data_IF_615420722834
#
_entry.id   IF_615420722834
#
_cell.length_a   1.000
_cell.length_b   1.000
_cell.length_c   1.000
_cell.angle_alpha   90.00
_cell.angle_beta   90.00
_cell.angle_gamma   90.00
#
_symmetry.space_group_name_H-M   'P 1'
#
loop_
_entity.id
_entity.type
_entity.pdbx_description
1 polymer ?
#
# COMPACT_ATOMS: atom_id res chain seq x y z
N UNK A 1 16.54 2.12 10.64
CA UNK A 1 17.24 1.16 9.37
C UNK A 1 16.53 0.68 8.60
N UNK A 2 15.53 1.26 8.02
CA UNK A 2 14.87 1.09 7.01
C UNK A 2 14.98 1.97 6.03
N UNK A 3 15.36 3.04 5.99
CA UNK A 3 15.56 4.31 5.21
C UNK A 3 16.51 4.21 4.03
N UNK A 4 17.31 3.67 4.38
CA UNK A 4 18.70 3.53 3.65
C UNK A 4 18.29 2.65 2.33
N UNK A 5 17.62 1.40 2.54
CA UNK A 5 17.33 0.54 1.23
C UNK A 5 16.09 0.91 0.06
N UNK A 6 15.62 2.37 0.89
CA UNK A 6 14.38 3.16 -0.17
C UNK A 6 15.20 3.65 -0.96
N UNK A 7 16.43 4.60 -0.58
CA UNK A 7 17.13 5.01 -1.17
C UNK A 7 17.70 4.15 -2.80
N UNK A 8 18.13 3.38 -2.21
CA UNK A 8 19.41 2.12 -3.48
C UNK A 8 17.95 1.68 -4.39
N UNK A 9 17.04 1.69 -3.83
CA UNK A 9 15.67 1.38 -4.92
C UNK A 9 15.44 2.05 -5.86
N UNK A 10 14.93 3.05 -4.87
CA UNK A 10 14.54 4.34 -6.30
C UNK A 10 15.46 4.77 -6.45
N UNK A 11 16.80 4.68 -6.58
CA UNK A 11 18.04 5.25 -7.50
C UNK A 11 17.98 4.11 -8.38
N UNK A 12 18.41 3.07 -8.40
CA UNK A 12 18.50 2.02 -9.47
C UNK A 12 16.84 2.05 -10.36
N UNK A 13 15.98 2.43 -9.94
CA UNK A 13 14.45 2.47 -10.90
C UNK A 13 15.36 3.73 -11.78
N UNK A 14 16.15 4.76 -11.32
CA UNK A 14 15.87 6.43 -12.05
C UNK A 14 17.40 5.82 -12.52
N UNK A 15 18.00 4.57 -12.86
CA UNK A 15 19.59 4.03 -13.65
C UNK A 15 18.86 3.42 -14.81
N UNK A 16 17.74 2.67 -14.16
CA UNK A 16 17.54 2.16 -15.49
C UNK A 16 16.39 2.18 -16.44
N UNK A 17 15.52 3.49 -16.13
CA UNK A 17 14.61 4.23 -16.81
C UNK A 17 15.19 5.17 -18.13
N UNK A 18 17.07 5.41 -17.45
CA UNK A 18 17.90 6.05 -18.24
C UNK A 18 19.08 5.15 -18.86
N UNK A 19 19.01 3.88 -19.22
CA UNK A 19 19.64 2.93 -19.34
C UNK A 19 18.59 2.42 -21.02
N UNK A 20 17.33 2.13 -20.86
CA UNK A 20 16.40 2.07 -21.46
C UNK A 20 16.71 2.84 -22.83
N UNK A 21 17.96 2.58 -23.64
CA UNK A 21 17.68 3.44 -25.28
C UNK A 21 15.77 3.82 -25.89
N UNK A 22 15.28 4.57 -26.57
CA UNK A 22 14.42 4.57 -26.94
C UNK A 22 14.55 3.82 -28.54
N UNK A 23 12.87 2.84 -28.16
CA UNK A 23 13.15 2.50 -29.68
C UNK A 23 12.22 3.29 -30.33
N UNK A 24 13.09 3.14 -31.48
CA UNK A 24 12.76 4.45 -32.80
C UNK A 24 12.13 4.87 -32.63
N UNK A 25 11.78 6.33 -32.37
CA UNK A 25 10.51 7.72 -32.34
C UNK A 25 11.85 9.08 -32.51
N UNK A 26 11.67 9.38 -33.16
CA UNK A 26 11.78 10.51 -33.23
C UNK A 26 11.17 11.80 -32.40
N UNK A 27 12.22 11.51 -31.21
CA UNK A 27 11.12 12.47 -30.56
C UNK A 27 12.09 13.68 -30.31
N UNK A 28 11.29 14.22 -31.54
CA UNK A 28 11.77 15.92 -31.57
C UNK A 28 10.95 16.61 -30.65
N UNK A 29 11.85 17.07 -29.59
CA UNK A 29 11.90 18.40 -28.43
C UNK A 29 10.04 17.62 -27.62
N UNK A 30 10.06 17.43 -26.53
CA UNK A 30 9.18 17.64 -25.76
C UNK A 30 8.99 18.77 -24.31
N UNK A 31 8.33 19.12 -25.15
CA UNK A 31 8.06 20.59 -24.01
C UNK A 31 8.00 20.57 -22.53
N UNK A 32 8.39 21.15 -21.27
CA UNK A 32 8.87 20.92 -20.21
C UNK A 32 7.18 21.13 -19.62
N UNK A 33 6.62 19.85 -19.05
CA UNK A 33 5.61 20.14 -18.31
C UNK A 33 5.79 20.80 -16.94
N UNK A 34 4.41 21.21 -16.45
CA UNK A 34 4.23 22.03 -14.84
C UNK A 34 4.79 21.45 -14.45
N UNK A 35 5.03 19.99 -13.93
CA UNK A 35 5.48 19.06 -13.06
C UNK A 35 6.98 19.04 -13.25
N UNK A 36 7.43 19.26 -14.59
CA UNK A 36 8.96 19.35 -14.93
C UNK A 36 9.28 20.55 -13.99
N UNK A 37 8.58 21.80 -14.74
CA UNK A 37 9.42 22.93 -13.99
C UNK A 37 9.49 22.86 -12.46
N UNK A 38 8.42 22.01 -11.63
CA UNK A 38 8.27 22.30 -10.39
C UNK A 38 9.42 21.38 -9.57
N UNK A 39 9.61 19.74 -10.73
CA UNK A 39 10.96 19.47 -9.71
C UNK A 39 11.94 20.05 -10.51
N UNK A 40 12.23 20.73 -11.09
CA UNK A 40 13.63 21.36 -11.77
C UNK A 40 13.61 22.99 -10.44
N UNK A 41 12.52 23.24 -10.01
CA UNK A 41 12.97 24.41 -8.90
C UNK A 41 12.81 23.83 -7.70
N UNK A 42 12.53 22.49 -7.78
CA UNK A 42 12.60 22.00 -6.31
C UNK A 42 14.29 21.46 -6.06
N UNK A 43 14.33 20.55 -7.57
CA UNK A 43 16.04 19.98 -7.69
C UNK A 43 17.19 21.19 -7.93
N UNK A 44 16.49 22.79 -8.13
CA UNK A 44 18.20 23.91 -7.97
C UNK A 44 17.59 24.10 -6.17
N UNK A 45 16.47 24.43 -5.55
CA UNK A 45 16.55 24.58 -4.23
C UNK A 45 17.30 23.46 -3.37
N UNK A 46 17.13 22.40 -3.70
CA UNK A 46 17.75 20.86 -2.54
C UNK A 46 19.16 21.28 -3.10
N UNK A 47 19.52 21.32 -4.21
CA UNK A 47 21.13 21.52 -4.46
C UNK A 47 21.80 22.47 -3.89
N UNK A 48 21.01 23.76 -3.89
CA UNK A 48 21.76 25.20 -2.93
C UNK A 48 21.85 24.86 -1.20
N UNK A 49 20.82 24.31 -0.88
CA UNK A 49 20.46 23.73 0.53
C UNK A 49 21.96 22.49 1.02
N UNK A 50 22.28 21.85 -0.69
CA UNK A 50 23.42 20.70 -0.03
C UNK A 50 24.02 21.76 -0.16
N UNK A 51 24.27 22.57 -0.78
CA UNK A 51 26.06 23.36 -1.21
C UNK A 51 26.20 23.96 0.36
N UNK A 52 24.97 24.50 0.95
CA UNK A 52 25.17 25.47 2.37
C UNK A 52 25.73 24.29 3.04
N UNK A 53 24.80 23.40 3.07
CA UNK A 53 25.03 21.97 4.32
C UNK A 53 26.73 21.61 4.77
N UNK A 54 27.46 21.63 2.94
CA UNK A 54 28.40 21.39 2.94
C UNK A 54 29.64 22.38 3.23
N UNK A 55 29.02 23.73 2.47
CA UNK A 55 30.18 24.75 3.00
C UNK A 55 30.39 25.62 4.17
N UNK A 56 29.20 25.51 5.05
CA UNK A 56 29.09 26.49 6.18
C UNK A 56 29.20 25.09 7.41
N UNK A 57 28.77 23.87 6.96
CA UNK A 57 29.47 23.55 8.81
C UNK A 57 29.69 22.21 8.03
N UNK A 58 29.94 21.71 6.87
CA UNK A 58 30.14 20.41 6.13
C UNK A 58 29.56 19.08 7.18
N UNK A 59 28.26 19.44 6.91
CA UNK A 59 27.15 18.74 7.65
C UNK A 59 26.57 17.90 6.23
N UNK A 60 27.25 16.55 5.94
CA UNK A 60 27.00 15.65 5.62
C UNK A 60 26.03 14.86 5.35
N UNK A 61 25.33 15.16 7.17
CA UNK A 61 24.14 14.11 7.19
C UNK A 61 23.05 15.29 6.23
N UNK A 62 23.11 16.28 6.97
CA UNK A 62 22.00 16.84 6.32
C UNK A 62 22.35 17.22 4.84
N UNK A 63 23.01 16.98 4.09
CA UNK A 63 23.11 17.13 2.94
C UNK A 63 23.08 15.25 2.20
N UNK A 64 23.09 14.30 2.60
CA UNK A 64 22.40 12.85 2.51
C UNK A 64 21.50 12.84 2.50
N UNK A 65 20.55 14.00 4.11
CA UNK A 65 19.30 13.71 3.82
C UNK A 65 18.02 14.35 2.68
N UNK A 66 18.99 15.48 2.48
CA UNK A 66 18.66 16.37 1.28
C UNK A 66 18.05 15.49 -0.10
N UNK A 67 19.36 14.55 -0.25
CA UNK A 67 19.44 14.05 -1.56
C UNK A 67 18.89 12.81 -1.82
N UNK A 68 18.60 12.26 -0.54
CA UNK A 68 17.62 11.54 -0.51
C UNK A 68 15.58 11.35 -0.70
N UNK A 69 15.71 13.09 0.06
CA UNK A 69 14.74 13.72 -0.10
C UNK A 69 14.30 13.82 -1.84
N UNK A 70 15.48 14.29 -2.13
CA UNK A 70 15.29 14.69 -4.06
C UNK A 70 15.35 13.41 -4.95
N UNK A 71 15.92 11.87 -3.99
CA UNK A 71 15.17 11.27 -4.42
C UNK A 71 14.07 10.72 -4.62
N UNK A 72 13.05 11.10 -3.70
CA UNK A 72 11.90 10.62 -3.28
C UNK A 72 10.88 11.84 -4.06
N UNK A 73 11.30 12.40 -4.28
CA UNK A 73 10.55 14.28 -5.35
C UNK A 73 10.58 13.58 -6.72
N UNK A 74 11.99 13.04 -7.15
CA UNK A 74 11.78 12.29 -8.59
C UNK A 74 10.88 11.26 -8.72
N UNK A 75 10.98 10.07 -7.54
CA UNK A 75 9.88 9.27 -7.40
C UNK A 75 8.37 9.91 -7.40
N UNK A 76 8.32 10.37 -6.81
CA UNK A 76 6.56 10.97 -6.71
C UNK A 76 6.38 11.64 -8.23
N UNK A 77 7.24 12.57 -8.84
CA UNK A 77 7.21 13.05 -10.52
C UNK A 77 7.42 12.14 -11.21
N UNK A 78 8.00 10.98 -10.61
CA UNK A 78 7.64 9.53 -11.94
C UNK A 78 6.08 8.92 -11.83
N UNK A 79 5.59 8.47 -10.83
CA UNK A 79 4.19 8.38 -10.66
C UNK A 79 3.16 9.16 -11.26
N UNK A 80 3.51 10.61 -11.38
CA UNK A 80 2.61 11.44 -11.67
C UNK A 80 2.42 11.80 -13.43
N UNK A 81 3.78 11.22 -13.48
CA UNK A 81 3.96 11.01 -15.24
C UNK A 81 3.73 9.96 -16.13
N UNK A 82 3.02 9.78 -17.18
CA UNK A 82 3.61 8.92 -18.28
C UNK A 82 4.57 9.40 -18.91
N UNK A 83 4.94 9.92 -19.45
CA UNK A 83 6.45 10.18 -19.88
C UNK A 83 6.92 10.88 -19.75
N UNK A 84 8.31 10.70 -18.72
CA UNK A 84 9.02 11.32 -17.86
C UNK A 84 10.32 12.04 -18.41
N UNK A 85 10.68 13.48 -18.64
CA UNK A 85 11.24 14.04 -19.59
C UNK A 85 12.78 13.81 -18.84
N UNK A 86 13.40 12.88 -20.00
CA UNK A 86 14.75 12.32 -19.45
C UNK A 86 15.41 13.37 -19.51
N UNK A 87 15.84 14.19 -19.48
CA UNK A 87 16.99 15.24 -19.51
C UNK A 87 16.99 15.94 -17.65
N UNK A 88 15.90 15.84 -17.40
CA UNK A 88 15.72 16.48 -16.16
C UNK A 88 16.13 15.30 -14.88
N UNK A 89 15.54 14.17 -15.50
CA UNK A 89 16.26 12.94 -14.18
C UNK A 89 17.46 12.67 -14.72
N UNK A 90 18.58 13.14 -15.98
CA UNK A 90 19.51 12.87 -15.94
C UNK A 90 20.55 14.13 -15.15
N UNK A 91 20.07 15.01 -15.38
CA UNK A 91 20.95 16.16 -14.19
C UNK A 91 20.72 15.92 -13.21
N UNK A 92 19.79 15.39 -12.67
CA UNK A 92 19.39 15.08 -11.15
C UNK A 92 20.35 13.67 -10.65
N UNK A 93 20.18 12.70 -11.53
CA UNK A 93 21.27 11.80 -11.17
C UNK A 93 22.66 11.63 -11.27
N UNK A 94 23.24 12.69 -12.32
CA UNK A 94 24.56 12.59 -12.43
C UNK A 94 24.90 13.39 -11.43
N UNK A 95 24.07 14.66 -10.84
CA UNK A 95 24.48 15.54 -9.58
C UNK A 95 24.11 14.52 -8.20
N UNK A 96 23.55 13.61 -7.98
CA UNK A 96 23.39 13.25 -6.87
C UNK A 96 24.85 12.36 -7.21
N UNK A 97 25.04 11.41 -8.16
CA UNK A 97 26.19 10.57 -8.41
C UNK A 97 27.68 11.56 -8.49
N UNK A 98 27.42 12.38 -8.93
CA UNK A 98 28.44 13.37 -8.06
C UNK A 98 28.99 13.89 -6.44
N UNK A 99 27.62 13.89 -6.09
CA UNK A 99 28.04 14.41 -4.60
C UNK A 99 28.35 13.13 -3.58
N UNK A 100 27.87 11.90 -4.27
CA UNK A 100 28.99 10.41 -4.08
C UNK A 100 29.76 10.56 -4.34
N UNK A 101 30.48 11.15 -4.69
CA UNK A 101 32.30 11.12 -5.27
C UNK A 101 32.59 11.78 -4.57
N UNK A 102 31.81 13.52 -4.05
CA UNK A 102 32.42 14.20 -3.12
C UNK A 102 32.83 13.97 -1.94
N UNK A 103 31.66 12.92 -1.13
CA UNK A 103 31.43 12.25 -0.41
C UNK A 103 32.56 11.30 -0.18
N UNK A 104 33.10 10.66 -0.96
CA UNK A 104 34.38 9.68 -1.13
C UNK A 104 33.22 7.99 -0.98
N UNK A 105 32.15 8.36 -1.20
CA UNK A 105 30.82 6.81 -1.48
C UNK A 105 31.41 6.05 -2.32
N UNK A 106 31.22 6.67 -3.10
CA UNK A 106 31.79 5.72 -4.61
C UNK A 106 32.84 6.72 -5.54
N UNK A 107 33.80 5.36 -5.46
CA UNK A 107 35.10 5.81 -6.30
C UNK A 107 34.60 6.61 -7.53
N UNK A 108 35.75 7.71 -7.87
CA UNK A 108 35.30 7.84 -9.08
C UNK A 108 36.34 7.58 -10.09
N UNK A 109 35.78 6.92 -11.20
CA UNK A 109 37.06 6.18 -12.22
C UNK A 109 37.81 6.90 -12.35
N UNK A 110 38.83 7.50 -11.70
CA UNK A 110 39.97 8.82 -12.44
C UNK A 110 40.84 7.83 -13.21
N UNK A 111 40.61 7.39 -14.37
CA UNK A 111 41.61 6.80 -15.10
C UNK A 111 42.44 7.86 -15.80
N UNK A 112 43.59 7.91 -14.97
CA UNK A 112 44.84 8.86 -15.69
C UNK A 112 45.43 8.59 -16.61
N UNK A 113 44.82 9.30 -17.88
CA UNK A 113 45.01 8.66 -19.12
C UNK A 113 44.09 8.19 -20.00
N UNK A 114 44.32 7.89 -21.48
CA UNK A 114 43.18 7.88 -22.65
C UNK A 114 43.06 6.41 -22.64
N UNK A 115 41.58 6.22 -22.34
CA UNK A 115 40.91 5.30 -21.99
C UNK A 115 41.24 4.20 -23.54
N UNK A 116 41.57 3.55 -22.76
CA UNK A 116 41.54 2.32 -24.09
C UNK A 116 40.56 1.57 -23.48
N UNK A 117 39.56 0.96 -24.12
CA UNK A 117 38.48 0.39 -23.75
C UNK A 117 38.77 -1.20 -23.04
N UNK A 118 38.54 -1.07 -21.55
CA UNK A 118 38.17 -1.91 -21.28
C UNK A 118 38.06 -1.81 -19.45
N UNK A 119 37.13 -1.34 -18.83
CA UNK A 119 36.65 -1.38 -17.36
C UNK A 119 35.29 -1.88 -17.03
N UNK A 120 35.58 -3.50 -16.90
CA UNK A 120 34.12 -3.77 -16.68
C UNK A 120 33.31 -2.99 -15.24
N UNK A 121 32.36 -2.70 -15.33
CA UNK A 121 31.67 -2.31 -14.34
C UNK A 121 30.96 -3.77 -13.87
N UNK A 122 31.12 -3.69 -12.72
CA UNK A 122 30.14 -5.25 -11.72
C UNK A 122 29.12 -4.57 -12.06
N UNK A 123 28.21 -4.96 -13.37
CA UNK A 123 26.48 -5.01 -14.09
C UNK A 123 25.87 -6.30 -13.11
N UNK A 124 25.46 -5.84 -12.15
CA UNK A 124 24.23 -7.58 -11.98
C UNK A 124 23.44 -7.40 -13.09
N UNK A 125 23.98 -8.45 -13.29
CA UNK A 125 23.12 -9.15 -14.86
C UNK A 125 21.74 -9.05 -14.85
N UNK A 126 21.64 -8.39 -15.80
CA UNK A 126 20.26 -7.74 -16.07
C UNK A 126 19.07 -9.06 -16.14
N UNK A 127 19.11 -10.15 -16.33
CA UNK A 127 18.38 -11.26 -16.04
C UNK A 127 18.14 -11.10 -14.49
N UNK A 128 19.03 -10.89 -13.66
CA UNK A 128 18.67 -10.98 -12.15
C UNK A 128 17.92 -10.06 -11.52
N UNK A 129 17.74 -8.54 -12.10
CA UNK A 129 17.04 -7.69 -11.83
C UNK A 129 15.49 -7.89 -12.39
N UNK A 130 15.13 -8.36 -13.86
CA UNK A 130 14.00 -8.79 -14.27
C UNK A 130 13.32 -9.68 -13.30
N UNK A 131 13.80 -10.95 -12.99
CA UNK A 131 13.65 -11.40 -12.23
C UNK A 131 12.88 -11.01 -10.57
N UNK A 132 13.73 -10.33 -10.15
CA UNK A 132 13.79 -9.77 -9.25
C UNK A 132 11.94 -8.67 -9.20
N UNK A 133 12.15 -7.78 -10.42
CA UNK A 133 10.83 -6.97 -11.11
C UNK A 133 9.42 -7.71 -10.64
N UNK A 134 9.66 -9.06 -11.43
CA UNK A 134 8.37 -9.49 -11.70
C UNK A 134 7.94 -10.74 -10.35
N UNK A 135 8.93 -10.77 -9.39
CA UNK A 135 8.90 -11.62 -8.29
C UNK A 135 7.84 -10.52 -7.32
N UNK A 136 8.53 -8.93 -7.40
CA UNK A 136 7.85 -7.89 -6.68
C UNK A 136 6.42 -7.44 -7.09
N UNK A 137 6.23 -7.68 -8.43
CA UNK A 137 4.82 -7.47 -8.52
C UNK A 137 3.85 -8.44 -9.12
N UNK A 138 4.29 -9.99 -8.41
CA UNK A 138 3.93 -11.02 -7.91
C UNK A 138 3.46 -10.99 -6.70
N UNK A 139 4.54 -10.14 -5.72
CA UNK A 139 4.00 -10.53 -4.51
C UNK A 139 2.77 -9.15 -3.79
N UNK A 140 3.63 -8.17 -4.73
CA UNK A 140 2.21 -6.76 -4.58
C UNK A 140 1.15 -6.97 -4.76
N UNK A 141 1.05 -8.11 -6.14
CA UNK A 141 -0.33 -8.72 -6.09
C UNK A 141 -0.82 -9.40 -5.53
N UNK A 142 -0.22 -10.52 -4.81
CA UNK A 142 -0.78 -11.37 -3.77
C UNK A 142 -1.10 -10.51 -2.31
N UNK A 143 -0.27 -9.56 -2.40
CA UNK A 143 -0.71 -8.49 -0.91
C UNK A 143 -1.97 -7.73 -1.51
N UNK A 144 -2.18 -7.56 -2.69
CA UNK A 144 -3.34 -7.05 -3.29
C UNK A 144 -4.63 -7.61 -3.13
N UNK A 145 -4.19 -8.79 -3.66
CA UNK A 145 -5.21 -10.09 -3.65
C UNK A 145 -6.12 -10.47 -2.24
N UNK A 146 -4.89 -10.40 -1.32
CA UNK A 146 -5.14 -10.85 0.22
C UNK A 146 -6.28 -9.89 0.99
N UNK A 147 -5.67 -8.72 0.66
CA UNK A 147 -6.14 -6.97 1.22
C UNK A 147 -7.61 -7.32 0.34
N UNK A 148 -8.21 -7.75 -0.74
CA UNK A 148 -9.44 -7.32 -1.55
C UNK A 148 -10.22 -8.72 -0.33
N UNK A 149 -9.13 -10.07 -0.15
CA UNK A 149 -10.31 -10.96 0.18
C UNK A 149 -10.55 -11.10 1.40
N UNK A 150 -9.76 -10.12 2.43
CA UNK A 150 -9.68 -9.94 3.97
C UNK A 150 -10.97 -8.99 3.58
N UNK A 151 -11.02 -7.72 2.75
CA UNK A 151 -11.76 -6.72 2.95
C UNK A 151 -13.38 -7.29 2.63
N UNK A 152 -13.57 -8.19 1.11
CA UNK A 152 -14.85 -9.02 0.66
C UNK A 152 -15.33 -10.00 2.19
N UNK A 153 -14.28 -10.61 2.81
CA UNK A 153 -14.67 -11.40 3.74
C UNK A 153 -15.46 -10.76 5.44
N UNK A 154 -14.68 -9.45 5.36
CA UNK A 154 -15.14 -8.03 6.71
C UNK A 154 -16.55 -8.06 6.19
N UNK A 155 -16.39 -7.26 4.92
CA UNK A 155 -17.69 -6.86 4.52
C UNK A 155 -18.92 -8.21 4.71
N UNK A 156 -18.73 -9.55 4.36
CA UNK A 156 -19.27 -10.53 4.37
C UNK A 156 -20.14 -10.65 5.67
N UNK A 157 -19.03 -10.47 6.95
CA UNK A 157 -19.18 -10.62 8.01
C UNK A 157 -19.88 -10.21 8.66
N UNK A 158 -19.80 -8.74 8.56
CA UNK A 158 -20.59 -7.64 8.70
C UNK A 158 -22.10 -7.66 8.00
N UNK A 159 -22.16 -7.48 6.97
CA UNK A 159 -23.62 -8.00 6.30
C UNK A 159 -25.00 -9.53 7.23
N UNK A 160 -23.87 -10.33 7.71
CA UNK A 160 -24.18 -11.53 8.16
C UNK A 160 -24.80 -11.04 9.49
N UNK A 161 -23.63 -10.33 10.24
CA UNK A 161 -24.12 -9.76 11.68
C UNK A 161 -24.94 -8.98 11.60
N UNK A 162 -25.25 -7.72 10.29
CA UNK A 162 -26.12 -7.33 10.34
C UNK A 162 -27.63 -8.19 10.42
N UNK A 163 -27.41 -9.23 9.16
CA UNK A 163 -28.84 -9.30 8.96
C UNK A 163 -29.11 -10.17 10.23
N UNK A 164 -28.36 -10.68 11.27
CA UNK A 164 -28.45 -11.78 12.32
C UNK A 164 -28.85 -10.51 13.96
N UNK A 165 -28.85 -9.57 13.29
CA UNK A 165 -29.39 -8.30 14.33
C UNK A 165 -30.64 -8.40 13.80
N UNK A 166 -30.94 -8.21 12.66
CA UNK A 166 -32.18 -7.60 12.08
C UNK A 166 -33.23 -8.34 12.57
N UNK A 167 -33.19 -9.50 12.63
CA UNK A 167 -33.79 -10.53 13.15
C UNK A 167 -34.68 -10.39 14.02
N UNK A 168 -36.07 -10.29 14.20
CA UNK A 168 -37.25 -10.17 15.35
C UNK A 168 -36.69 -10.96 16.25
N UNK A 169 -36.69 -10.88 17.71
CA UNK A 169 -36.57 -11.57 19.01
C UNK A 169 -37.60 -13.19 18.32
N UNK A 170 -38.68 -13.28 17.97
CA UNK A 170 -39.95 -14.38 17.93
C UNK A 170 -39.40 -14.94 16.84
N UNK A 171 -38.60 -14.73 15.55
CA UNK A 171 -38.05 -15.16 14.55
C UNK A 171 -37.04 -16.31 14.53
N UNK A 172 -36.32 -15.99 15.65
CA UNK A 172 -34.98 -16.80 15.97
C UNK A 172 -34.90 -17.87 15.96
N UNK A 173 -36.27 -18.72 16.43
CA UNK A 173 -36.18 -20.05 16.53
C UNK A 173 -37.33 -20.74 15.90
N UNK A 174 -37.84 -20.07 14.83
CA UNK A 174 -38.90 -20.62 13.82
C UNK A 174 -38.29 -21.19 12.72
N UNK A 175 -36.86 -20.66 12.07
CA UNK A 175 -36.26 -21.54 11.26
C UNK A 175 -36.03 -22.95 11.66
N UNK A 176 -35.95 -23.44 13.41
CA UNK A 176 -35.07 -24.40 13.56
C UNK A 176 -36.51 -25.64 13.27
N UNK A 177 -37.16 -25.46 12.23
CA UNK A 177 -38.39 -26.71 12.66
C UNK A 177 -38.02 -28.37 12.26
N UNK A 178 -36.71 -28.32 12.38
CA UNK A 178 -36.72 -30.29 12.33
C UNK A 178 -36.33 -30.63 13.77
N UNK A 179 -36.32 -29.26 15.13
CA UNK A 179 -36.14 -29.80 16.13
C UNK A 179 -37.05 -29.96 17.08
N UNK A 180 -38.59 -29.18 17.02
CA UNK A 180 -39.50 -28.97 18.02
C UNK A 180 -40.46 -28.56 16.82
N UNK A 181 -41.65 -29.57 17.76
CA UNK A 181 -42.92 -29.67 16.99
C UNK A 181 -44.04 -28.43 17.61
N UNK A 182 -43.98 -27.34 18.50
CA UNK A 182 -45.00 -26.62 18.91
C UNK A 182 -44.45 -25.25 20.07
N UNK A 183 -44.71 -24.19 19.29
CA UNK A 183 -44.13 -23.16 19.70
C UNK A 183 -45.37 -22.01 20.85
N UNK A 184 -45.17 -21.58 21.85
CA UNK A 184 -46.07 -20.56 22.24
C UNK A 184 -46.48 -19.35 21.35
N UNK A 185 -47.06 -18.27 21.92
CA UNK A 185 -47.84 -16.91 21.66
C UNK A 185 -46.25 -16.37 21.27
N UNK A 186 -45.29 -16.26 22.46
CA UNK A 186 -44.07 -15.83 21.93
C UNK A 186 -42.61 -16.24 20.99
N UNK A 187 -43.23 -17.48 20.32
CA UNK A 187 -42.38 -17.97 19.57
C UNK A 187 -41.15 -18.83 20.10
N UNK A 188 -41.71 -19.46 21.51
CA UNK A 188 -40.78 -19.98 22.08
C UNK A 188 -41.00 -21.49 21.91
N UNK A 189 -39.94 -22.01 21.57
CA UNK A 189 -40.17 -23.78 21.44
C UNK A 189 -40.88 -24.45 23.11
N UNK A 190 -41.89 -25.41 23.20
CA UNK A 190 -42.55 -25.60 24.16
C UNK A 190 -42.10 -27.08 24.59
N UNK A 191 -42.59 -27.58 22.74
CA UNK A 191 -42.27 -29.33 22.79
C UNK A 191 -41.18 -29.65 22.17
N UNK A 192 -40.65 -30.84 22.05
CA UNK A 192 -39.72 -31.37 21.36
C UNK A 192 -39.95 -31.91 19.99
N UNK A 193 -39.38 -32.56 18.85
CA UNK A 193 -39.75 -33.24 17.70
C UNK A 193 -40.47 -34.30 18.46
N UNK A 194 -40.87 -35.06 19.28
CA UNK A 194 -41.39 -36.43 19.82
C UNK A 194 -42.44 -35.74 20.47
N UNK A 195 -43.01 -34.05 20.48
CA UNK A 195 -44.06 -33.77 21.02
C UNK A 195 -43.79 -34.17 22.47
N UNK A 196 -42.69 -34.19 23.18
CA UNK A 196 -42.77 -34.09 24.30
C UNK A 196 -42.23 -32.64 25.46
N UNK A 197 -42.49 -32.53 26.19
CA UNK A 197 -42.14 -31.25 27.13
C UNK A 197 -41.01 -30.72 27.29
N UNK A 198 -40.23 -30.08 26.05
CA UNK A 198 -38.81 -29.77 26.91
C UNK A 198 -38.09 -29.67 27.83
N UNK A 199 -37.29 -30.16 28.87
CA UNK A 199 -36.50 -30.16 29.73
C UNK A 199 -37.20 -28.45 30.64
N UNK A 200 -36.95 -28.26 32.02
CA UNK A 200 -37.42 -27.26 32.29
C UNK A 200 -35.28 -26.46 32.06
N UNK A 201 -34.54 -26.80 32.19
CA UNK A 201 -32.89 -26.66 31.84
C UNK A 201 -32.78 -26.17 30.70
N UNK A 202 -33.51 -26.50 29.61
CA UNK A 202 -33.56 -26.01 28.02
C UNK A 202 -34.38 -25.37 27.82
N UNK A 203 -35.85 -25.08 28.89
CA UNK A 203 -36.62 -23.94 28.53
C UNK A 203 -36.04 -22.49 28.66
N UNK A 204 -35.39 -22.47 30.09
CA UNK A 204 -34.21 -21.75 30.55
C UNK A 204 -32.70 -21.36 29.80
N UNK A 205 -32.58 -22.19 29.04
CA UNK A 205 -31.44 -21.48 27.90
C UNK A 205 -32.01 -21.02 26.74
N UNK A 206 -33.55 -21.14 25.81
CA UNK A 206 -33.58 -21.07 25.15
C UNK A 206 -34.43 -19.37 25.35
N UNK A 207 -34.98 -19.49 26.58
CA UNK A 207 -35.14 -17.96 27.16
C UNK A 207 -33.92 -17.06 27.18
N UNK A 208 -33.10 -17.24 28.04
CA UNK A 208 -31.78 -16.25 28.16
C UNK A 208 -30.94 -16.09 26.51
N UNK A 209 -31.50 -17.09 25.54
CA UNK A 209 -31.47 -16.99 23.78
C UNK A 209 -32.00 -15.49 23.56
N UNK A 210 -33.38 -15.90 23.85
CA UNK A 210 -34.54 -15.18 23.22
C UNK A 210 -33.94 -13.46 23.97
N UNK A 211 -33.93 -13.66 25.37
CA UNK A 211 -33.48 -12.37 25.97
C UNK A 211 -32.08 -11.78 25.32
N UNK A 212 -31.61 -12.41 25.21
CA UNK A 212 -30.00 -11.78 24.49
C UNK A 212 -30.12 -11.24 22.92
N UNK A 213 -31.04 -12.30 22.61
CA UNK A 213 -31.87 -11.63 21.16
C UNK A 213 -32.15 -10.13 21.06
N UNK A 214 -33.48 -10.02 22.02
CA UNK A 214 -33.99 -8.99 22.21
C UNK A 214 -33.40 -7.65 22.55
N UNK A 215 -32.45 -7.81 23.19
CA UNK A 215 -31.33 -6.43 23.89
C UNK A 215 -30.87 -6.13 22.32
N UNK A 216 -30.46 -7.10 21.98
CA UNK A 216 -29.33 -6.80 20.06
C UNK A 216 -30.18 -6.02 19.07
N UNK A 217 -31.61 -6.62 19.02
CA UNK A 217 -32.55 -6.27 18.07
C UNK A 217 -33.36 -4.70 18.72
N UNK A 218 -33.07 -4.55 19.86
CA UNK A 218 -33.37 -3.28 20.74
C UNK A 218 -32.18 -2.32 20.41
N UNK A 219 -31.30 -2.38 20.34
CA UNK A 219 -29.69 -1.77 19.87
C UNK A 219 -29.58 -1.24 18.29
N UNK A 220 -29.82 -2.36 17.67
CA UNK A 220 -30.46 -2.37 16.18
C UNK A 220 -31.33 -1.07 16.05
N UNK A 221 -32.85 -1.36 16.26
CA UNK A 221 -33.86 -0.12 16.30
C UNK A 221 -33.43 0.90 16.65
N UNK A 222 -32.75 1.33 17.72
CA UNK A 222 -32.17 2.60 18.28
C UNK A 222 -30.91 3.21 17.78
N UNK A 223 -29.95 2.11 17.09
CA UNK A 223 -28.99 2.56 16.21
C UNK A 223 -29.84 3.04 14.67
N UNK A 224 -30.62 2.08 14.41
CA UNK A 224 -31.34 2.75 13.01
C UNK A 224 -32.01 3.83 13.21
N UNK A 225 -32.49 4.25 14.28
CA UNK A 225 -33.40 5.77 14.53
C UNK A 225 -32.87 6.96 14.92
N UNK A 226 -31.48 6.84 15.22
CA UNK A 226 -30.84 7.66 15.38
C UNK A 226 -29.46 8.04 13.89
N UNK A 227 -29.77 7.10 12.82
CA UNK A 227 -29.02 7.14 11.91
C UNK A 227 -30.20 8.15 10.26
N UNK A 228 -31.27 8.79 11.29
CA UNK A 228 -32.02 9.17 9.97
C UNK A 228 -32.47 10.48 10.44
N UNK A 229 -31.39 11.27 10.99
CA UNK A 229 -31.37 12.87 11.18
C UNK A 229 -30.28 13.61 10.95
#
# INVERSE_FOLDING_TARGET
MMEHTKFCENFNILKSILRQKPEDVNVDYQPFTVEDKTLIATFRRKKEAVHTALCDNINTRSAIDTMQELVSDVYIYLEKQKVPNREVLKNITVFITHMFQVLAVIPKDEFIGFPTETSSATIESPEILIKERDVKRAEEEKKRQEKERKKAEAAAKETEKAALQAIPPGDLFRKETDKYSQFDDHGLLTHDAEGKEISKGLKKKLLKKYESQANVYQDYLHSKAKGNT
#
